data_IF_395640037678
#
_entry.id   IF_395640037678
#
_cell.length_a   1.000
_cell.length_b   1.000
_cell.length_c   1.000
_cell.angle_alpha   90.00
_cell.angle_beta   90.00
_cell.angle_gamma   90.00
#
_symmetry.space_group_name_H-M   'P 1'
#
loop_
_entity.id
_entity.type
_entity.pdbx_description
1 polymer ?
#
# COMPACT_ATOMS: atom_id res chain seq x y z
N UNK A 1 -75.65 -6.77 66.88
CA UNK A 1 -75.14 -6.16 67.08
C UNK A 1 -73.59 -6.15 66.18
N UNK A 2 -73.33 -4.59 65.83
CA UNK A 2 -72.31 -4.08 65.40
C UNK A 2 -70.83 -4.06 65.31
N UNK A 3 -70.16 -4.12 64.26
CA UNK A 3 -70.39 -2.77 63.44
C UNK A 3 -68.87 -2.51 62.21
N UNK A 4 -69.12 -2.09 61.45
CA UNK A 4 -67.77 -2.18 60.13
C UNK A 4 -66.75 -0.99 60.66
N UNK A 5 -65.46 -1.35 60.46
CA UNK A 5 -65.16 -0.21 58.90
C UNK A 5 -63.77 -1.05 57.94
N UNK A 6 -63.96 -0.10 56.79
CA UNK A 6 -63.17 -0.59 55.72
C UNK A 6 -61.16 -0.31 56.13
N UNK A 7 -60.70 -1.11 55.11
CA UNK A 7 -59.90 -0.72 54.47
C UNK A 7 -59.40 -1.15 53.03
N UNK A 8 -59.03 -0.34 52.23
CA UNK A 8 -58.36 0.40 50.91
C UNK A 8 -56.74 -0.37 50.88
N UNK A 9 -56.73 -0.89 49.67
CA UNK A 9 -55.36 -1.32 49.15
C UNK A 9 -54.23 -1.40 49.81
N UNK A 10 -53.07 -2.29 49.63
CA UNK A 10 -51.60 -1.81 49.57
C UNK A 10 -51.04 -3.03 48.35
N UNK A 11 -50.62 -2.22 47.55
CA UNK A 11 -50.05 -3.02 46.34
C UNK A 11 -48.53 -3.46 46.73
N UNK A 12 -48.24 -4.73 46.64
CA UNK A 12 -47.51 -5.61 46.51
C UNK A 12 -46.88 -5.76 45.13
N UNK A 13 -45.38 -5.32 44.49
CA UNK A 13 -44.83 -5.64 43.62
C UNK A 13 -44.21 -6.80 43.80
N UNK A 14 -44.49 -8.04 42.96
CA UNK A 14 -42.92 -8.62 43.16
C UNK A 14 -43.00 -9.73 42.40
N UNK A 15 -42.26 -10.47 41.49
CA UNK A 15 -41.84 -10.71 39.94
C UNK A 15 -41.70 -10.00 39.15
N UNK A 16 -40.75 -9.00 39.10
CA UNK A 16 -38.86 -9.50 39.09
C UNK A 16 -38.99 -10.56 37.81
N UNK A 17 -38.48 -10.46 36.80
CA UNK A 17 -37.51 -11.25 36.10
C UNK A 17 -38.13 -12.11 34.67
N UNK A 18 -39.03 -11.26 34.33
CA UNK A 18 -38.99 -11.86 32.49
C UNK A 18 -38.50 -11.04 31.47
N UNK A 19 -37.36 -11.12 31.01
CA UNK A 19 -37.32 -11.04 29.39
C UNK A 19 -37.09 -9.07 28.92
N UNK A 20 -35.86 -8.96 29.66
CA UNK A 20 -35.50 -7.32 28.49
C UNK A 20 -34.21 -7.15 28.62
N UNK A 21 -33.25 -7.74 29.23
CA UNK A 21 -31.84 -7.63 29.65
C UNK A 21 -30.87 -8.02 27.80
N UNK A 22 -31.53 -8.98 27.08
CA UNK A 22 -30.87 -9.72 26.05
C UNK A 22 -31.13 -8.68 24.48
N UNK A 23 -32.08 -8.11 25.31
CA UNK A 23 -32.53 -7.02 23.67
C UNK A 23 -31.36 -5.67 23.56
N UNK A 24 -30.63 -5.69 24.60
CA UNK A 24 -29.59 -4.12 24.30
C UNK A 24 -28.05 -4.45 24.38
N UNK A 25 -27.63 -5.46 23.81
CA UNK A 25 -26.48 -5.90 23.46
C UNK A 25 -26.26 -6.49 21.88
N UNK A 26 -27.11 -6.17 21.31
CA UNK A 26 -26.97 -6.77 19.71
C UNK A 26 -26.98 -5.10 18.91
N UNK A 27 -26.81 -4.00 19.52
CA UNK A 27 -27.39 -2.62 18.74
C UNK A 27 -25.44 -1.69 18.92
N UNK A 28 -24.43 -2.48 19.41
CA UNK A 28 -23.08 -1.69 19.15
C UNK A 28 -22.32 -1.96 18.14
N UNK A 29 -22.61 -3.54 18.04
CA UNK A 29 -21.31 -4.16 17.08
C UNK A 29 -21.67 -4.18 15.58
N UNK A 30 -22.98 -3.65 15.18
CA UNK A 30 -22.91 -3.89 13.96
C UNK A 30 -22.42 -2.84 12.66
N UNK A 31 -21.49 -1.76 13.55
CA UNK A 31 -21.42 -0.73 12.38
C UNK A 31 -19.46 -0.89 11.94
N UNK A 32 -18.99 -1.76 13.31
CA UNK A 32 -17.96 -2.22 13.20
C UNK A 32 -17.32 -3.56 12.22
N UNK A 33 -17.86 -4.33 11.65
CA UNK A 33 -17.80 -5.09 10.37
C UNK A 33 -17.57 -4.95 9.56
N UNK A 34 -18.46 -4.01 9.02
CA UNK A 34 -18.57 -3.22 7.45
C UNK A 34 -17.55 -2.44 7.08
N UNK A 35 -17.13 -1.53 8.35
CA UNK A 35 -15.76 -0.61 8.20
C UNK A 35 -14.60 -1.69 8.31
N UNK A 36 -14.70 -2.90 8.71
CA UNK A 36 -13.19 -3.70 8.52
C UNK A 36 -13.40 -4.39 7.75
N UNK A 37 -14.59 -4.55 6.87
CA UNK A 37 -14.30 -5.66 5.46
C UNK A 37 -13.86 -4.64 4.45
N UNK A 38 -14.55 -3.44 4.61
CA UNK A 38 -14.16 -2.40 3.38
C UNK A 38 -12.56 -2.09 3.39
N UNK A 39 -12.72 -1.42 4.92
CA UNK A 39 -11.25 -1.19 5.21
C UNK A 39 -10.14 -2.65 4.57
N UNK A 40 -10.20 -3.49 4.60
CA UNK A 40 -9.32 -4.27 4.29
C UNK A 40 -9.40 -4.74 2.62
N UNK A 41 -10.56 -5.16 2.03
CA UNK A 41 -10.44 -4.95 0.95
C UNK A 41 -9.73 -3.78 -0.61
N UNK A 42 -10.10 -2.49 0.26
CA UNK A 42 -9.17 -1.43 -0.33
C UNK A 42 -8.15 -1.37 -0.09
N UNK A 43 -7.24 -2.08 1.17
CA UNK A 43 -5.54 -2.15 1.30
C UNK A 43 -5.31 -3.37 0.31
N UNK A 44 -6.22 -4.47 0.16
CA UNK A 44 -5.31 -5.62 -0.69
C UNK A 44 -6.04 -5.36 -2.34
N UNK A 45 -6.58 -4.17 -3.16
CA UNK A 45 -6.58 -3.72 -4.09
C UNK A 45 -5.31 -2.51 -4.28
N UNK A 46 -5.52 -1.92 -3.43
CA UNK A 46 -3.94 -0.70 -3.16
C UNK A 46 -2.67 -1.43 -3.37
N UNK A 47 -2.47 -2.71 -2.98
CA UNK A 47 -1.29 -3.54 -3.07
C UNK A 47 -1.03 -4.24 -4.50
N UNK A 48 -2.40 -4.66 -4.87
CA UNK A 48 -2.54 -5.70 -6.04
C UNK A 48 -2.36 -4.29 -7.60
N UNK A 49 -2.50 -3.09 -7.24
CA UNK A 49 -2.23 -2.14 -8.10
C UNK A 49 -0.88 -1.54 -7.86
N UNK A 50 -0.16 -1.52 -6.74
CA UNK A 50 0.82 -1.44 -6.81
C UNK A 50 1.85 -2.64 -7.18
N UNK A 51 2.30 -3.68 -6.77
CA UNK A 51 2.45 -4.73 -7.53
C UNK A 51 2.36 -4.58 -8.97
N UNK A 52 1.39 -4.47 -9.36
CA UNK A 52 1.64 -4.32 -11.31
C UNK A 52 2.06 -3.24 -11.99
N UNK A 53 2.81 -2.30 -11.04
CA UNK A 53 3.01 -1.18 -11.17
C UNK A 53 5.03 -1.35 -11.45
N UNK A 54 5.04 -2.71 -10.61
CA UNK A 54 6.77 -3.20 -10.41
C UNK A 54 6.88 -4.10 -11.09
N UNK A 55 5.84 -4.57 -12.25
CA UNK A 55 6.58 -5.50 -13.23
C UNK A 55 7.37 -4.97 -14.79
N UNK A 56 7.94 -5.68 -15.11
CA UNK A 56 8.41 -5.61 -16.34
C UNK A 56 7.26 -4.86 -17.53
N UNK A 57 7.42 -3.68 -18.01
CA UNK A 57 6.17 -3.60 -19.20
C UNK A 57 6.96 -3.61 -20.39
N UNK A 58 8.50 -3.82 -20.49
CA UNK A 58 8.79 -3.58 -22.00
C UNK A 58 10.32 -4.19 -21.62
N UNK A 59 10.78 -5.59 -22.15
CA UNK A 59 11.99 -5.54 -21.85
C UNK A 59 12.96 -5.32 -23.03
N UNK A 60 13.99 -4.75 -22.57
CA UNK A 60 15.45 -4.12 -23.47
C UNK A 60 16.18 -5.07 -23.90
N UNK A 61 16.74 -5.67 -22.42
CA UNK A 61 18.05 -6.01 -22.80
C UNK A 61 18.04 -7.35 -21.96
N UNK A 62 17.20 -8.54 -21.98
CA UNK A 62 17.63 -9.64 -20.69
C UNK A 62 18.46 -10.18 -20.30
N UNK A 63 19.97 -9.88 -21.01
CA UNK A 63 21.06 -10.12 -20.27
C UNK A 63 21.56 -8.58 -19.46
N UNK A 64 21.18 -7.57 -19.82
CA UNK A 64 21.43 -6.39 -19.02
C UNK A 64 21.86 -6.75 -17.56
N UNK A 65 23.17 -6.21 -16.91
CA UNK A 65 23.14 -6.59 -15.55
C UNK A 65 24.07 -5.64 -14.78
N UNK A 66 24.27 -5.06 -13.85
CA UNK A 66 24.97 -3.36 -13.37
C UNK A 66 26.01 -4.25 -13.02
N UNK A 67 27.26 -4.23 -13.06
CA UNK A 67 28.13 -4.51 -11.96
C UNK A 67 28.67 -3.61 -10.90
N UNK A 68 29.49 -3.79 -9.47
CA UNK A 68 29.97 -3.20 -8.80
C UNK A 68 30.26 -1.77 -9.33
N UNK A 69 31.26 -1.84 -10.29
CA UNK A 69 31.83 -0.66 -10.93
C UNK A 69 31.42 0.56 -11.39
N UNK A 70 30.09 -0.08 -12.29
CA UNK A 70 29.50 0.50 -12.81
C UNK A 70 28.80 1.26 -12.15
N UNK A 71 27.76 0.47 -10.81
CA UNK A 71 26.86 1.16 -9.99
C UNK A 71 27.42 1.87 -9.28
N UNK A 72 29.04 1.72 -8.72
CA UNK A 72 29.78 3.03 -8.22
C UNK A 72 29.84 4.30 -9.17
N UNK A 73 29.81 3.93 -10.12
CA UNK A 73 30.15 5.10 -10.75
C UNK A 73 28.93 5.99 -11.31
N UNK A 74 28.03 5.08 -11.18
CA UNK A 74 26.19 5.87 -11.58
C UNK A 74 25.80 6.31 -10.44
N UNK A 75 26.38 6.30 -9.19
CA UNK A 75 26.12 6.75 -8.30
C UNK A 75 26.83 8.29 -7.81
N UNK A 76 27.47 8.60 -8.74
CA UNK A 76 28.60 9.95 -8.96
C UNK A 76 27.80 10.48 -9.34
N UNK A 77 26.66 10.22 -10.56
CA UNK A 77 26.37 11.41 -11.41
C UNK A 77 25.24 12.11 -10.49
N UNK A 78 24.82 13.50 -10.37
CA UNK A 78 24.14 14.24 -9.65
C UNK A 78 22.53 14.44 -10.48
N UNK A 79 22.20 14.40 -9.68
CA UNK A 79 20.34 14.79 -10.01
C UNK A 79 20.24 15.88 -11.15
N UNK A 80 19.50 15.41 -12.30
CA UNK A 80 19.05 16.32 -13.13
C UNK A 80 20.52 16.46 -14.04
N UNK A 81 21.05 16.11 -14.07
CA UNK A 81 22.15 15.22 -15.08
C UNK A 81 21.27 14.77 -16.86
N UNK A 82 21.56 15.08 -18.03
CA UNK A 82 21.04 14.06 -18.94
C UNK A 82 20.94 12.30 -18.90
N UNK A 83 19.79 12.14 -19.26
CA UNK A 83 19.23 10.37 -19.04
C UNK A 83 20.81 9.98 -20.27
N UNK A 84 21.43 10.56 -20.43
CA UNK A 84 22.88 10.05 -21.31
C UNK A 84 24.13 9.96 -20.76
N UNK A 85 23.99 10.41 -19.30
CA UNK A 85 25.19 10.35 -18.62
C UNK A 85 25.07 9.20 -17.42
N UNK A 86 23.86 8.35 -17.22
CA UNK A 86 23.46 6.95 -17.02
C UNK A 86 23.53 6.29 -18.13
N UNK A 87 22.98 6.14 -19.48
CA UNK A 87 23.30 5.47 -20.01
C UNK A 87 24.62 5.06 -20.73
N UNK A 88 25.34 5.71 -20.39
CA UNK A 88 27.16 5.99 -21.03
C UNK A 88 27.41 4.68 -19.83
N UNK A 89 27.20 4.89 -18.62
CA UNK A 89 27.56 4.02 -17.43
C UNK A 89 27.27 2.70 -17.23
N UNK A 90 25.92 2.51 -17.70
CA UNK A 90 25.46 1.21 -16.62
C UNK A 90 24.57 0.73 -18.83
N UNK A 91 24.66 1.22 -19.85
CA UNK A 91 24.14 0.72 -21.52
C UNK A 91 22.48 0.86 -21.15
N UNK A 92 21.93 -0.10 -21.91
CA UNK A 92 20.58 -0.13 -22.26
C UNK A 92 20.09 -1.14 -20.82
N UNK A 93 18.51 -0.70 -20.69
CA UNK A 93 18.12 -1.50 -19.22
C UNK A 93 18.07 -2.78 -19.57
N UNK A 94 17.97 -3.61 -18.48
CA UNK A 94 17.04 -4.69 -18.59
C UNK A 94 15.33 -4.65 -19.14
N UNK A 95 14.73 -3.63 -18.39
CA UNK A 95 13.31 -3.68 -18.45
C UNK A 95 13.16 -2.21 -18.25
N UNK A 96 11.85 -1.64 -18.77
CA UNK A 96 11.09 -0.45 -17.82
C UNK A 96 9.95 -0.74 -16.97
N UNK A 97 9.52 -0.67 -16.19
CA UNK A 97 8.27 -0.62 -15.38
C UNK A 97 7.43 0.70 -15.55
N UNK A 98 6.07 0.24 -15.14
CA UNK A 98 5.33 1.56 -15.17
C UNK A 98 5.67 3.00 -14.83
N UNK A 99 5.66 4.41 -15.58
CA UNK A 99 5.74 5.29 -15.33
C UNK A 99 5.08 5.46 -14.24
N UNK A 100 5.61 6.52 -12.99
CA UNK A 100 4.92 6.78 -11.50
C UNK A 100 5.05 8.33 -11.61
N UNK A 101 3.81 8.86 -10.92
CA UNK A 101 3.84 10.72 -10.54
C UNK A 101 4.74 10.18 -9.53
N UNK A 102 6.11 11.27 -9.66
CA UNK A 102 6.55 11.67 -8.41
C UNK A 102 6.37 13.06 -7.74
N UNK A 103 5.72 13.77 -8.76
CA UNK A 103 4.58 15.14 -7.78
C UNK A 103 3.70 15.51 -8.95
N UNK A 104 2.61 15.92 -8.59
CA UNK A 104 1.19 16.71 -9.25
C UNK A 104 1.83 16.60 -10.89
N UNK A 105 1.46 16.25 -11.50
CA UNK A 105 1.51 16.17 -12.60
C UNK A 105 2.32 15.92 -13.78
N UNK A 106 3.93 15.15 -12.35
CA UNK A 106 5.05 14.74 -13.31
C UNK A 106 4.87 13.36 -13.37
N UNK A 107 5.01 13.02 -14.88
CA UNK A 107 5.64 11.16 -14.52
C UNK A 107 6.66 11.56 -14.89
N UNK A 108 7.52 9.85 -14.05
CA UNK A 108 9.13 9.63 -14.47
C UNK A 108 8.51 8.07 -14.60
N UNK A 109 9.83 8.14 -16.15
CA UNK A 109 9.95 6.50 -16.57
C UNK A 109 10.90 5.94 -15.81
N UNK A 110 11.01 4.58 -15.63
CA UNK A 110 11.72 3.81 -14.75
C UNK A 110 12.15 2.80 -15.37
N UNK A 111 13.44 2.64 -15.40
CA UNK A 111 14.40 1.98 -15.84
C UNK A 111 14.83 1.26 -14.50
N UNK A 112 15.52 -0.07 -15.26
CA UNK A 112 15.42 -1.39 -14.43
C UNK A 112 16.56 -2.17 -14.59
N UNK A 113 18.17 -1.91 -13.70
CA UNK A 113 19.42 -2.71 -13.52
C UNK A 113 19.49 -3.42 -12.63
N UNK A 114 19.18 -4.99 -13.67
CA UNK A 114 20.12 -6.00 -11.93
C UNK A 114 20.65 -5.94 -11.76
N UNK A 115 21.41 -5.90 -10.73
CA UNK A 115 23.00 -5.92 -10.07
C UNK A 115 23.56 -7.59 -9.93
N UNK A 116 24.79 -7.44 -10.57
CA UNK A 116 25.12 -8.27 -11.60
C UNK A 116 25.90 -9.45 -9.94
N UNK A 117 25.89 -8.42 -8.94
CA UNK A 117 26.43 -9.28 -7.73
C UNK A 117 25.33 -9.45 -6.74
N UNK A 118 23.56 -9.32 -6.87
CA UNK A 118 23.11 -9.25 -6.05
C UNK A 118 21.69 -9.32 -7.17
N UNK A 119 21.62 -10.76 -7.57
CA UNK A 119 20.33 -11.16 -8.32
C UNK A 119 18.55 -10.55 -8.17
N UNK A 120 19.11 -10.59 -6.58
CA UNK A 120 17.57 -10.49 -6.26
C UNK A 120 17.25 -8.75 -6.25
N UNK A 121 18.26 -7.86 -6.38
CA UNK A 121 18.13 -6.15 -6.17
C UNK A 121 18.68 -5.92 -7.61
N UNK A 122 17.56 -4.61 -7.39
CA UNK A 122 17.47 -4.07 -9.06
C UNK A 122 17.74 -2.33 -8.63
N UNK A 123 18.64 -2.13 -9.32
CA UNK A 123 18.33 -0.87 -9.29
C UNK A 123 16.99 0.11 -10.34
N UNK A 124 16.40 0.98 -9.33
CA UNK A 124 15.53 1.58 -10.64
C UNK A 124 15.68 2.98 -10.38
N UNK A 125 16.29 3.37 -11.96
CA UNK A 125 16.50 5.21 -12.17
C UNK A 125 15.01 5.65 -12.91
N UNK A 126 15.21 6.37 -12.27
CA UNK A 126 14.02 7.49 -12.34
C UNK A 126 14.19 8.36 -13.25
N UNK A 127 13.36 8.85 -14.85
CA UNK A 127 13.80 9.41 -15.65
C UNK A 127 12.99 10.33 -15.86
N UNK A 128 13.00 11.79 -15.61
CA UNK A 128 11.28 12.71 -16.33
C UNK A 128 12.41 13.49 -17.41
N UNK A 129 11.30 12.60 -19.03
CA UNK A 129 11.72 12.95 -19.75
C UNK A 129 13.01 12.54 -20.13
N UNK A 130 14.12 13.69 -20.45
CA UNK A 130 15.58 13.62 -20.53
C UNK A 130 16.54 14.00 -19.61
N UNK A 131 15.54 14.36 -18.43
CA UNK A 131 16.50 14.90 -17.39
C UNK A 131 17.08 12.78 -16.44
N UNK A 132 17.58 12.87 -15.81
CA UNK A 132 18.16 11.74 -14.61
C UNK A 132 17.31 12.33 -12.99
N UNK A 133 16.43 11.89 -12.38
CA UNK A 133 15.81 11.90 -11.46
C UNK A 133 16.15 11.96 -10.15
N UNK A 134 16.66 10.29 -10.21
CA UNK A 134 17.20 10.16 -9.45
C UNK A 134 17.23 8.46 -9.42
N UNK A 135 17.20 7.54 -7.99
CA UNK A 135 17.63 5.67 -8.27
C UNK A 135 16.76 5.66 -6.91
N UNK A 136 16.49 4.39 -6.68
CA UNK A 136 16.00 3.43 -5.69
C UNK A 136 16.70 1.94 -5.80
N UNK A 137 16.65 1.30 -4.70
CA UNK A 137 17.03 -0.06 -5.22
C UNK A 137 15.60 -1.11 -4.47
N UNK A 138 15.44 -2.05 -5.21
CA UNK A 138 14.35 -2.95 -4.98
C UNK A 138 14.90 -3.77 -5.02
N UNK A 139 14.25 -4.74 -4.30
CA UNK A 139 14.43 -6.41 -3.78
C UNK A 139 13.27 -6.88 -4.20
N UNK A 140 13.95 -8.17 -4.86
CA UNK A 140 12.66 -9.34 -5.56
C UNK A 140 12.47 -10.28 -4.38
N UNK A 141 11.45 -10.24 -4.29
CA UNK A 141 10.48 -11.15 -3.21
C UNK A 141 10.23 -12.67 -3.93
#
# INVERSE_FOLDING_TARGET
MHQRPKRRPRRQCSKLLTNRHWRRLLAGTACIGLGMSLGLSLRLQAKAAAAKKDRCQTIHASQAVLSRQQLTQLLTVPERENRQAIEEIAAEPYCTLAAIEVRAGVMAERAVYPLAFDPNTWLVVLYEEEEYVGYGFKIQH
#
